data_IF_617172687173
#
_entry.id   IF_617172687173
#
_cell.length_a   1.000
_cell.length_b   1.000
_cell.length_c   1.000
_cell.angle_alpha   90.00
_cell.angle_beta   90.00
_cell.angle_gamma   90.00
#
_symmetry.space_group_name_H-M   'P 1'
#
loop_
_entity.id
_entity.type
_entity.pdbx_description
1 polymer ?
#
# COMPACT_ATOMS: atom_id res chain seq x y z
N UNK A 1 15.53 -6.13 -18.07
CA UNK A 1 15.77 -5.06 -16.55
C UNK A 1 16.42 -5.86 -15.37
N UNK A 2 17.83 -5.92 -14.92
CA UNK A 2 17.99 -6.35 -13.44
C UNK A 2 18.21 -4.85 -12.53
N UNK A 3 17.69 -5.44 -11.37
CA UNK A 3 18.15 -4.00 -10.24
C UNK A 3 19.33 -4.50 -9.47
N UNK A 4 20.09 -3.43 -9.20
CA UNK A 4 21.42 -3.81 -7.98
C UNK A 4 20.88 -3.79 -6.98
N UNK A 5 19.87 -2.57 -6.36
CA UNK A 5 19.45 -2.16 -5.00
C UNK A 5 17.92 -1.59 -5.31
N UNK A 6 17.81 -1.18 -4.14
CA UNK A 6 16.35 -0.69 -4.00
C UNK A 6 16.61 0.81 -4.31
N UNK A 7 17.48 1.59 -4.09
CA UNK A 7 17.19 2.89 -4.50
C UNK A 7 17.75 2.71 -6.25
N UNK A 8 18.15 1.77 -6.68
CA UNK A 8 17.89 1.99 -8.76
C UNK A 8 16.06 1.54 -8.72
N UNK A 9 15.73 0.89 -7.56
CA UNK A 9 14.54 0.90 -8.15
C UNK A 9 13.89 2.41 -7.92
N UNK A 10 14.07 3.08 -6.87
CA UNK A 10 13.38 4.09 -6.52
C UNK A 10 13.62 5.47 -7.39
N UNK A 11 14.71 5.65 -7.72
CA UNK A 11 15.45 6.08 -8.94
C UNK A 11 14.65 6.37 -10.36
N UNK A 12 14.54 4.86 -10.83
CA UNK A 12 13.73 4.64 -11.69
C UNK A 12 12.47 4.83 -11.73
N UNK A 13 11.58 4.83 -10.59
CA UNK A 13 9.89 5.02 -10.64
C UNK A 13 10.11 6.59 -10.37
N UNK A 14 10.64 7.51 -10.06
CA UNK A 14 11.08 8.81 -9.93
C UNK A 14 11.27 9.48 -11.36
N UNK A 15 12.30 8.58 -12.09
CA UNK A 15 13.02 8.71 -13.95
C UNK A 15 11.85 9.42 -14.30
N UNK A 16 10.49 7.73 -14.36
CA UNK A 16 9.03 7.97 -15.12
C UNK A 16 7.84 9.09 -15.09
N UNK A 17 8.44 9.70 -13.22
CA UNK A 17 7.24 10.58 -13.15
C UNK A 17 5.83 9.89 -13.10
N UNK A 18 5.50 9.06 -13.43
CA UNK A 18 3.87 8.49 -13.27
C UNK A 18 4.13 8.22 -11.79
N UNK A 19 3.30 8.89 -10.82
CA UNK A 19 2.57 8.35 -10.03
C UNK A 19 1.89 7.39 -9.85
N UNK A 20 1.54 6.20 -8.91
CA UNK A 20 0.73 5.08 -9.12
C UNK A 20 -0.45 5.39 -7.79
N UNK A 21 -1.36 4.98 -8.03
CA UNK A 21 -2.60 5.32 -6.86
C UNK A 21 -2.76 4.15 -6.14
N UNK A 22 -2.63 4.68 -4.70
CA UNK A 22 -2.30 3.58 -3.55
C UNK A 22 -3.47 3.72 -3.16
N UNK A 23 -4.65 2.94 -2.42
CA UNK A 23 -5.17 2.80 -1.05
C UNK A 23 -4.21 2.17 0.03
N UNK A 24 -4.85 2.93 1.28
CA UNK A 24 -4.26 2.11 2.38
C UNK A 24 -5.52 2.26 3.26
N UNK A 25 -5.60 0.83 3.51
CA UNK A 25 -6.53 0.28 4.71
C UNK A 25 -6.47 0.55 6.24
N UNK A 26 -7.13 1.26 6.73
CA UNK A 26 -6.91 1.16 8.24
C UNK A 26 -5.86 2.02 8.68
N UNK A 27 -5.67 3.33 7.94
CA UNK A 27 -4.36 4.00 8.22
C UNK A 27 -4.57 4.61 9.38
N UNK A 28 -4.56 4.51 10.04
CA UNK A 28 -4.65 4.76 11.78
C UNK A 28 -3.49 4.96 12.75
N UNK A 29 -2.47 4.31 11.37
CA UNK A 29 -1.28 4.09 12.46
C UNK A 29 0.20 4.93 12.26
N UNK A 30 0.63 5.44 12.83
CA UNK A 30 1.58 6.55 12.64
C UNK A 30 2.82 6.27 11.60
N UNK A 31 3.61 4.73 11.92
CA UNK A 31 4.60 4.18 11.09
C UNK A 31 4.16 4.06 9.47
N UNK A 32 2.83 3.53 9.40
CA UNK A 32 2.30 3.67 7.86
C UNK A 32 2.25 5.01 7.18
N UNK A 33 1.55 6.14 8.05
CA UNK A 33 1.09 7.48 7.79
C UNK A 33 3.03 7.99 7.39
N UNK A 34 3.58 7.82 7.90
CA UNK A 34 4.89 8.44 7.94
C UNK A 34 5.63 8.07 6.67
N UNK A 35 5.54 6.30 6.34
CA UNK A 35 6.10 5.75 5.42
C UNK A 35 5.25 6.33 3.76
N UNK A 36 3.75 6.14 4.24
CA UNK A 36 2.89 7.07 2.79
C UNK A 36 3.60 8.51 2.27
N UNK A 37 3.92 9.10 3.44
CA UNK A 37 4.01 10.72 3.40
C UNK A 37 5.34 10.68 2.96
N UNK A 38 6.33 10.20 3.02
CA UNK A 38 7.59 9.93 2.73
C UNK A 38 7.64 9.51 1.15
N UNK A 39 7.20 8.97 1.05
CA UNK A 39 6.65 8.23 -0.69
C UNK A 39 5.79 9.27 -1.27
N UNK A 40 5.14 10.20 -0.81
CA UNK A 40 4.63 11.11 -1.50
C UNK A 40 5.24 12.39 -2.28
N UNK A 41 6.06 12.42 -1.17
CA UNK A 41 7.16 13.63 -0.90
C UNK A 41 8.22 13.17 -2.65
N UNK A 42 8.44 11.85 -2.29
CA UNK A 42 9.31 11.02 -3.37
C UNK A 42 8.70 11.34 -4.62
N UNK A 43 7.61 11.45 -4.89
CA UNK A 43 6.43 11.48 -6.33
C UNK A 43 6.74 10.04 -6.58
N UNK A 44 6.74 8.97 -5.76
CA UNK A 44 6.28 7.29 -5.50
C UNK A 44 4.34 7.11 -5.89
N UNK A 45 3.76 7.84 -5.53
CA UNK A 45 2.37 7.54 -5.06
C UNK A 45 1.62 8.82 -4.86
N UNK A 46 0.21 8.72 -5.37
CA UNK A 46 -0.65 9.48 -4.52
C UNK A 46 -1.70 8.84 -3.68
N UNK A 47 -1.68 8.42 -2.35
CA UNK A 47 -2.67 7.88 -1.76
C UNK A 47 -4.18 8.30 -1.48
N UNK A 48 -4.64 7.53 -0.95
CA UNK A 48 -5.96 7.23 -0.54
C UNK A 48 -6.50 6.60 0.77
N UNK A 49 -6.11 7.46 1.77
CA UNK A 49 -6.66 6.97 2.88
C UNK A 49 -7.46 7.14 3.91
N UNK A 50 -7.59 5.20 4.00
CA UNK A 50 -9.34 4.81 4.20
C UNK A 50 -9.36 3.95 5.70
N UNK A 51 -10.30 4.57 6.71
CA UNK A 51 -9.99 4.44 7.69
C UNK A 51 -11.12 5.80 8.90
N UNK A 52 -10.83 5.72 10.22
CA UNK A 52 -11.15 6.64 10.81
C UNK A 52 -10.72 7.95 10.86
N UNK A 53 -11.22 8.96 9.94
CA UNK A 53 -10.76 10.46 9.46
C UNK A 53 -9.90 11.67 10.33
N UNK A 54 -10.83 11.38 11.75
CA UNK A 54 -10.38 11.68 12.60
C UNK A 54 -9.14 11.34 13.23
N UNK A 55 -8.53 10.18 13.58
CA UNK A 55 -7.71 9.72 14.02
C UNK A 55 -6.13 10.02 12.58
N UNK A 56 -6.95 9.52 11.42
CA UNK A 56 -5.97 9.79 10.26
C UNK A 56 -5.58 11.48 10.26
N UNK A 57 -6.42 12.30 10.57
CA UNK A 57 -5.95 13.57 10.42
C UNK A 57 -5.47 14.28 11.77
N UNK A 58 -5.32 13.85 12.89
CA UNK A 58 -5.01 13.75 14.07
C UNK A 58 -3.40 13.09 13.54
N UNK A 59 -2.87 12.30 13.34
CA UNK A 59 -1.86 11.88 13.35
C UNK A 59 -1.07 12.31 12.56
N UNK A 60 -1.48 12.86 11.02
CA UNK A 60 -0.79 13.34 9.67
C UNK A 60 -0.12 15.24 10.62
N UNK A 61 -1.23 15.64 11.27
CA UNK A 61 -0.65 16.48 11.63
C UNK A 61 0.06 16.58 12.85
N UNK A 62 0.64 15.58 13.51
CA UNK A 62 1.46 15.14 14.57
C UNK A 62 2.73 14.98 14.00
N UNK A 63 2.96 14.22 12.52
CA UNK A 63 3.80 13.84 11.91
C UNK A 63 5.08 15.67 11.30
N UNK A 64 4.43 16.26 11.16
CA UNK A 64 4.81 17.55 10.78
C UNK A 64 5.35 17.20 9.10
N UNK A 65 4.97 16.47 8.57
CA UNK A 65 4.92 16.14 7.28
C UNK A 65 4.39 17.32 6.34
N UNK A 66 5.26 17.41 4.99
CA UNK A 66 4.18 18.41 3.83
C UNK A 66 2.78 17.36 3.43
N UNK A 67 1.99 17.70 3.41
CA UNK A 67 0.94 16.94 2.95
C UNK A 67 0.34 17.65 1.28
N UNK A 68 0.70 16.66 0.13
CA UNK A 68 0.38 16.59 -0.91
C UNK A 68 -0.39 15.59 -1.76
N UNK A 69 -1.78 15.99 -2.38
CA UNK A 69 -2.43 15.40 -3.20
C UNK A 69 -2.78 14.34 -2.08
N UNK A 70 -3.41 14.09 -0.93
CA UNK A 70 -4.20 13.11 -0.16
C UNK A 70 -5.62 12.85 0.37
N UNK A 71 -6.33 11.89 -0.17
CA UNK A 71 -7.57 12.05 0.38
C UNK A 71 -7.66 11.27 1.35
N UNK A 72 -8.63 11.40 1.98
CA UNK A 72 -9.40 10.71 3.08
C UNK A 72 -10.45 10.01 2.67
N UNK A 73 -10.86 9.08 2.83
CA UNK A 73 -12.21 8.03 2.88
C UNK A 73 -12.49 7.92 4.74
N UNK A 74 -13.62 8.55 5.63
CA UNK A 74 -13.81 7.66 6.19
C UNK A 74 -14.55 6.51 6.33
N UNK A 75 -14.42 5.29 7.18
CA UNK A 75 -14.83 4.39 7.26
C UNK A 75 -14.58 4.01 8.64
N UNK A 76 -15.71 3.35 9.18
CA UNK A 76 -16.36 3.11 10.73
C UNK A 76 -15.76 2.11 11.21
N UNK A 77 -15.44 1.15 10.02
CA UNK A 77 -14.44 -0.06 10.86
C UNK A 77 -13.42 -0.90 10.29
N UNK A 78 -13.08 -1.88 10.29
CA UNK A 78 -11.85 -1.96 9.32
C UNK A 78 -12.44 -3.09 7.99
N UNK A 79 -13.81 -3.95 8.44
CA UNK A 79 -14.53 -4.39 7.19
C UNK A 79 -14.53 -3.00 6.55
N UNK A 80 -15.34 -2.23 6.50
CA UNK A 80 -15.48 -1.61 5.57
C UNK A 80 -14.65 -1.14 4.99
N UNK A 81 -13.49 -0.19 5.78
CA UNK A 81 -12.03 0.20 5.26
C UNK A 81 -11.51 -0.65 4.26
N UNK A 82 -11.88 -2.02 4.35
CA UNK A 82 -11.01 -3.23 3.24
C UNK A 82 -11.96 -3.59 2.20
N UNK A 83 -13.16 -3.28 2.17
CA UNK A 83 -14.05 -3.86 1.29
C UNK A 83 -14.35 -2.19 0.25
N UNK A 84 -13.75 -0.91 0.86
CA UNK A 84 -13.74 0.22 0.33
C UNK A 84 -12.57 0.47 -0.44
N UNK A 85 -11.37 -0.29 0.16
CA UNK A 85 -9.92 -0.57 -0.95
C UNK A 85 -10.14 -1.15 -2.20
N UNK A 86 -10.95 -2.62 -1.54
CA UNK A 86 -11.14 -3.52 -2.89
C UNK A 86 -12.01 -2.53 -3.99
N UNK A 87 -12.87 -1.86 -3.43
CA UNK A 87 -13.84 -1.24 -4.65
C UNK A 87 -13.17 -0.78 -5.33
N UNK A 88 -12.09 0.49 -4.56
CA UNK A 88 -11.70 1.19 -5.95
C UNK A 88 -10.59 0.63 -6.73
N UNK A 89 -10.26 -0.40 -6.30
CA UNK A 89 -9.42 -0.88 -7.17
C UNK A 89 -10.06 -1.84 -8.57
N UNK A 90 -11.06 -2.35 -8.13
CA UNK A 90 -12.19 -2.44 -9.26
C UNK A 90 -12.28 -1.55 -9.88
N UNK A 91 -13.10 -0.42 -9.39
CA UNK A 91 -13.24 0.54 -9.99
C UNK A 91 -12.00 1.58 -10.86
N UNK A 92 -10.77 0.77 -10.86
CA UNK A 92 -9.28 1.19 -11.49
C UNK A 92 -9.52 2.86 -10.56
N UNK A 93 -9.75 3.21 -9.68
CA UNK A 93 -9.58 4.25 -8.88
C UNK A 93 -8.40 4.26 -8.49
N UNK A 94 -7.81 3.09 -7.80
CA UNK A 94 -6.66 3.03 -7.56
C UNK A 94 -5.80 1.83 -8.07
N UNK A 95 -4.20 2.09 -8.28
CA UNK A 95 -3.58 1.19 -9.14
C UNK A 95 -3.41 -0.08 -8.16
N UNK A 96 -3.37 -0.16 -6.71
CA UNK A 96 -2.71 -1.37 -5.51
C UNK A 96 -3.16 -1.08 -4.15
N UNK A 97 -3.15 -1.89 -3.30
CA UNK A 97 -3.42 -1.84 -1.52
C UNK A 97 -2.47 -2.17 -0.87
N UNK A 98 -1.92 -0.91 0.41
CA UNK A 98 -1.24 -1.22 1.45
C UNK A 98 -2.23 -1.56 2.09
N UNK A 99 -1.71 -2.49 2.74
CA UNK A 99 -2.28 -3.18 4.24
C UNK A 99 -2.01 -1.71 5.90
N UNK A 100 -2.80 -1.11 5.84
CA UNK A 100 -2.23 -0.28 7.15
C UNK A 100 -2.67 -1.11 8.91
N UNK A 101 -3.20 -0.29 9.55
CA UNK A 101 -3.73 -0.85 10.79
C UNK A 101 -5.00 -1.65 11.02
N UNK A 102 -4.97 -3.38 10.14
CA UNK A 102 -5.71 -4.10 10.18
C UNK A 102 -5.25 -5.40 10.14
N UNK A 103 -5.96 -6.07 10.89
CA UNK A 103 -5.48 -7.90 11.02
C UNK A 103 -5.33 -8.28 9.12
N UNK A 104 -4.09 -9.07 9.32
CA UNK A 104 -4.08 -10.12 7.49
C UNK A 104 -5.00 -10.69 7.11
N UNK A 105 -5.57 -11.25 8.34
CA UNK A 105 -6.93 -12.06 7.74
C UNK A 105 -8.09 -11.69 7.27
N UNK A 106 -8.46 -10.63 7.84
CA UNK A 106 -9.62 -9.68 7.67
C UNK A 106 -9.34 -8.95 6.14
N UNK A 107 -8.46 -8.17 5.99
CA UNK A 107 -8.08 -7.76 4.32
C UNK A 107 -8.06 -8.71 3.69
N UNK A 108 -7.56 -10.39 3.49
CA UNK A 108 -7.61 -11.36 2.87
C UNK A 108 -9.04 -11.86 2.41
N UNK A 109 -9.93 -11.81 3.32
CA UNK A 109 -11.52 -12.26 3.52
C UNK A 109 -11.91 -10.68 2.04
N UNK A 110 -11.57 -9.89 2.37
CA UNK A 110 -12.22 -9.18 1.62
C UNK A 110 -11.72 -8.85 0.06
N UNK A 111 -10.53 -9.09 0.07
CA UNK A 111 -9.88 -9.33 -1.31
C UNK A 111 -9.77 -10.55 -1.77
N UNK A 112 -10.43 -11.44 -1.24
CA UNK A 112 -10.20 -13.43 -1.78
C UNK A 112 -11.89 -13.97 -2.07
N UNK A 113 -12.76 -12.36 -1.99
CA UNK A 113 -13.95 -12.61 -1.91
C UNK A 113 -14.39 -13.15 -2.73
N UNK A 114 -14.98 -13.62 -3.82
CA UNK A 114 -15.78 -13.97 -4.97
C UNK A 114 -16.47 -12.86 -5.83
N UNK A 115 -17.18 -12.15 -4.49
CA UNK A 115 -17.86 -11.47 -5.45
C UNK A 115 -17.32 -9.81 -5.32
N UNK A 116 -16.03 -9.87 -5.31
CA UNK A 116 -15.67 -8.45 -5.01
C UNK A 116 -14.66 -8.48 -6.08
N UNK A 117 -14.47 -9.01 -7.42
CA UNK A 117 -13.77 -9.26 -8.49
C UNK A 117 -12.42 -9.34 -8.69
N UNK A 118 -11.46 -9.07 -6.93
CA UNK A 118 -9.85 -9.14 -7.42
C UNK A 118 -9.41 -11.05 -7.29
N UNK A 119 -10.29 -11.85 -7.30
CA UNK A 119 -10.04 -13.35 -7.44
C UNK A 119 -9.64 -13.84 -8.82
N UNK A 120 -8.65 -13.94 -8.69
CA UNK A 120 -8.71 -14.64 -10.41
C UNK A 120 -8.89 -15.96 -10.35
N UNK A 121 -8.84 -17.25 -9.68
CA UNK A 121 -9.14 -18.23 -9.60
C UNK A 121 -7.80 -19.32 -9.39
N UNK A 122 -6.65 -18.19 -9.55
CA UNK A 122 -5.22 -19.18 -8.83
C UNK A 122 -4.64 -18.73 -7.73
N UNK A 123 -3.83 -19.90 -7.30
CA UNK A 123 -3.49 -19.42 -5.61
C UNK A 123 -2.75 -17.71 -5.47
N UNK A 124 -3.24 -17.18 -4.51
CA UNK A 124 -2.23 -16.05 -4.41
C UNK A 124 -1.01 -16.27 -3.24
N UNK A 125 0.49 -15.37 -3.94
CA UNK A 125 1.78 -16.09 -3.49
C UNK A 125 2.14 -14.48 -2.39
N UNK A 126 3.06 -15.07 -1.77
CA UNK A 126 3.58 -13.99 -1.23
C UNK A 126 5.12 -13.50 -1.58
N UNK A 127 5.84 -12.97 -2.21
CA UNK A 127 7.34 -12.72 -2.76
C UNK A 127 7.73 -11.45 -1.68
N UNK A 128 8.76 -11.74 -1.61
CA UNK A 128 9.75 -10.76 -0.57
C UNK A 128 10.89 -10.58 -1.65
N UNK A 129 11.42 -9.58 -1.35
CA UNK A 129 12.94 -9.02 -2.03
C UNK A 129 13.74 -8.58 -0.89
N UNK A 130 15.38 -9.20 -0.99
CA UNK A 130 15.84 -8.92 0.11
C UNK A 130 17.08 -7.81 -0.83
N UNK A 131 17.83 -6.74 -0.26
CA UNK A 131 19.20 -6.43 -1.20
C UNK A 131 20.18 -6.63 0.21
N UNK A 132 21.09 -7.75 -0.19
CA UNK A 132 22.01 -7.92 0.74
C UNK A 132 22.82 -7.71 0.48
N UNK A 133 23.94 -6.95 1.36
CA UNK A 133 25.21 -5.97 1.12
C UNK A 133 26.44 -6.54 0.56
N UNK A 134 26.42 -7.80 0.68
CA UNK A 134 27.91 -8.73 0.18
C UNK A 134 27.39 -9.18 -1.13
N UNK A 135 26.55 -9.06 -1.85
CA UNK A 135 25.77 -9.69 -3.04
C UNK A 135 25.24 -8.66 -4.09
N UNK A 136 25.05 -9.13 -5.39
CA UNK A 136 25.18 -8.10 -6.62
C UNK A 136 24.24 -7.40 -6.92
N UNK A 137 23.20 -8.41 -6.30
CA UNK A 137 21.54 -8.22 -6.77
C UNK A 137 20.35 -8.53 -5.58
N UNK A 138 19.32 -7.41 -6.02
CA UNK A 138 17.84 -7.84 -5.57
C UNK A 138 18.07 -9.72 -5.68
N UNK A 139 17.45 -10.39 -4.33
CA UNK A 139 16.85 -12.16 -4.53
C UNK A 139 15.69 -11.48 -4.06
N UNK A 140 15.16 -12.52 -4.84
CA UNK A 140 13.04 -12.46 -4.19
C UNK A 140 13.19 -14.17 -4.10
N UNK A 141 12.18 -14.12 -3.39
CA UNK A 141 11.75 -15.52 -2.84
C UNK A 141 10.54 -15.49 -2.11
N UNK A 142 10.05 -16.72 -1.92
CA UNK A 142 8.20 -17.25 -1.90
C UNK A 142 8.32 -18.73 -1.86
N UNK A 143 7.10 -19.05 -0.83
CA UNK A 143 6.48 -18.24 -0.08
C UNK A 143 7.29 -17.94 1.45
N UNK A 144 6.68 -17.31 2.54
CA UNK A 144 7.71 -16.95 3.43
C UNK A 144 6.21 -16.91 4.33
N UNK A 145 5.12 -16.32 4.00
CA UNK A 145 3.73 -15.95 4.63
C UNK A 145 2.40 -16.16 4.17
N UNK A 146 2.22 -16.76 3.30
CA UNK A 146 0.74 -16.93 2.67
C UNK A 146 0.85 -18.31 2.79
N UNK A 147 1.21 -19.21 1.58
CA UNK A 147 1.09 -20.79 1.44
C UNK A 147 1.86 -21.63 2.73
#
# INVERSE_FOLDING_TARGET
>A
MRYGSFNQMIERIQYNKVRKKLAVVAAEDVHTLEAVMLACKDNIVNPILIGNEDIITKNIKELDLPTYNISIIHAPNNEEAALKAVELVNAKEVDFIMKGRIETALLMRAVLNRNNGLRTGTIMSHLAFLQIPTYHKLVAFTDVALN
#
